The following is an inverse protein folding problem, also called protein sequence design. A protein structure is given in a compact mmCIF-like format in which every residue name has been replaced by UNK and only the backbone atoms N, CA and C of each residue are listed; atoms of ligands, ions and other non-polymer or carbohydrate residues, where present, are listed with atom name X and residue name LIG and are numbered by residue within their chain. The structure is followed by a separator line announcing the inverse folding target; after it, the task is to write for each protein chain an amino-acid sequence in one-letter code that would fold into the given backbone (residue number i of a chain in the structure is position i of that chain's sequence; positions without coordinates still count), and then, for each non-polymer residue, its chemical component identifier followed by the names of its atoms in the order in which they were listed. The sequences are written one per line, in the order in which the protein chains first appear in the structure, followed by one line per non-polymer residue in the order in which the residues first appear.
data_IF_646690358591
#
_entry.id   IF_646690358591
#
_cell.length_a   1.000
_cell.length_b   1.000
_cell.length_c   1.000
_cell.angle_alpha   90.00
_cell.angle_beta   90.00
_cell.angle_gamma   90.00
#
_symmetry.space_group_name_H-M   'P 1'
#
loop_
_entity.id
_entity.type
_entity.pdbx_description
1 polymer ?
#
# COMPACT_ATOMS: atom_id res chain seq x y z
N UNK A 1 33.84 -4.51 16.08
CA UNK A 1 33.70 -3.35 15.28
C UNK A 1 33.20 -3.65 13.89
N UNK A 2 31.58 -3.09 14.09
CA UNK A 2 30.88 -3.39 12.40
C UNK A 2 30.91 -2.49 12.01
N UNK A 3 31.37 -2.33 10.26
CA UNK A 3 31.73 -1.16 9.85
C UNK A 3 29.96 -0.77 9.75
N UNK A 4 29.33 0.64 9.34
CA UNK A 4 28.31 1.34 8.77
C UNK A 4 28.17 1.27 7.36
N UNK A 5 28.08 0.66 6.22
CA UNK A 5 28.03 0.83 5.14
C UNK A 5 27.26 1.97 5.07
N UNK A 6 28.00 3.09 4.45
CA UNK A 6 27.81 4.53 3.88
C UNK A 6 26.48 4.27 2.40
N UNK A 7 25.11 4.28 3.17
CA UNK A 7 24.09 4.13 2.16
C UNK A 7 24.43 5.23 0.67
N UNK A 8 24.81 4.89 -0.45
CA UNK A 8 24.80 5.36 -1.52
C UNK A 8 23.33 6.00 -1.62
N UNK A 9 23.07 7.68 -2.24
CA UNK A 9 21.55 7.73 -2.47
C UNK A 9 21.19 6.94 -3.12
N UNK A 10 20.44 5.87 -2.58
CA UNK A 10 19.82 4.32 -3.31
C UNK A 10 18.21 5.37 -3.67
N UNK A 11 18.11 5.08 -4.41
CA UNK A 11 16.47 5.52 -5.00
C UNK A 11 15.34 4.40 -4.54
N UNK A 12 14.79 5.46 -3.49
CA UNK A 12 13.90 4.83 -2.34
C UNK A 12 13.04 4.30 -3.38
N UNK A 13 12.55 2.91 -2.30
CA UNK A 13 11.58 1.76 -2.96
C UNK A 13 10.40 2.01 -2.53
N UNK A 14 9.19 2.52 -3.37
CA UNK A 14 8.33 2.43 -2.80
C UNK A 14 6.61 1.74 -2.99
N UNK A 15 6.10 1.04 -1.78
CA UNK A 15 4.76 0.52 -2.35
C UNK A 15 3.41 1.19 -2.12
N UNK A 16 2.87 1.34 -3.10
CA UNK A 16 1.64 1.93 -3.34
C UNK A 16 0.61 1.04 -3.07
N UNK A 17 0.07 1.11 -1.97
CA UNK A 17 -0.97 -0.61 -1.72
C UNK A 17 -2.56 0.02 -2.15
N UNK A 18 -3.02 -0.66 -2.90
CA UNK A 18 -4.85 -0.49 -3.41
C UNK A 18 -5.50 -1.94 -2.93
N UNK A 19 -6.34 -1.46 -3.15
CA UNK A 19 -7.77 -2.46 -2.40
C UNK A 19 -8.98 -2.47 -3.54
N UNK A 20 -8.53 -2.93 -5.07
CA UNK A 20 -9.80 -3.36 -5.65
C UNK A 20 -10.78 -3.69 -5.80
N UNK A 21 -12.44 -3.17 -5.82
CA UNK A 21 -13.07 -3.55 -6.44
C UNK A 21 -13.29 -4.42 -7.73
N UNK A 22 -13.11 -5.46 -8.21
CA UNK A 22 -13.34 -6.14 -9.41
C UNK A 22 -14.34 -5.70 -10.47
N UNK A 23 -14.05 -5.41 -11.39
CA UNK A 23 -14.67 -4.79 -12.62
C UNK A 23 -15.40 -3.03 -12.40
N UNK A 24 -14.27 -2.70 -11.64
CA UNK A 24 -14.49 -1.02 -11.13
C UNK A 24 -13.71 -0.63 -11.09
N UNK A 25 -14.01 0.97 -11.85
CA UNK A 25 -12.86 1.84 -11.92
C UNK A 25 -13.51 3.42 -11.42
N UNK A 26 -12.93 3.71 -10.47
CA UNK A 26 -13.37 5.24 -10.42
C UNK A 26 -11.92 6.16 -9.59
N UNK A 27 -12.66 7.49 -8.91
CA UNK A 27 -11.48 8.28 -8.60
C UNK A 27 -10.20 7.75 -7.70
N UNK A 28 -10.37 6.52 -6.85
CA UNK A 28 -9.66 5.72 -5.86
C UNK A 28 -8.34 4.67 -6.92
N UNK A 29 -8.74 4.69 -8.17
CA UNK A 29 -7.51 4.00 -8.66
C UNK A 29 -6.91 4.86 -9.47
N UNK A 30 -7.88 6.18 -10.36
CA UNK A 30 -7.15 7.32 -11.01
C UNK A 30 -6.40 7.99 -10.31
N UNK A 31 -5.98 8.39 -8.81
CA UNK A 31 -5.49 8.65 -7.79
C UNK A 31 -4.34 7.62 -7.67
N UNK A 32 -4.41 6.64 -7.38
CA UNK A 32 -3.60 5.32 -7.42
C UNK A 32 -2.34 6.50 -8.99
N UNK A 33 -3.13 5.79 -9.85
CA UNK A 33 -2.49 5.98 -11.18
C UNK A 33 -1.21 7.39 -11.11
N UNK A 34 -2.02 8.44 -10.25
CA UNK A 34 -1.63 9.71 -10.71
C UNK A 34 -0.29 9.67 -9.58
N UNK A 35 -0.76 9.05 -8.48
CA UNK A 35 0.48 9.20 -7.29
C UNK A 35 1.85 8.46 -7.48
N UNK A 36 1.26 6.96 -8.25
CA UNK A 36 2.47 6.31 -9.26
C UNK A 36 3.43 7.35 -9.96
N UNK A 37 2.82 7.82 -11.24
CA UNK A 37 3.28 9.24 -12.11
C UNK A 37 4.26 9.61 -11.01
N UNK A 38 3.76 10.30 -9.81
CA UNK A 38 4.33 11.57 -9.40
C UNK A 38 5.48 11.08 -8.63
N UNK A 39 5.55 10.21 -7.86
CA UNK A 39 6.52 9.27 -7.13
C UNK A 39 7.42 9.29 -8.32
N UNK A 40 7.62 8.30 -9.56
CA UNK A 40 8.16 8.12 -10.96
C UNK A 40 9.01 9.29 -11.03
N UNK A 41 8.37 10.05 -11.22
CA UNK A 41 8.71 11.39 -11.84
C UNK A 41 9.76 12.10 -10.81
N UNK A 42 9.38 11.87 -9.95
CA UNK A 42 10.92 12.14 -8.53
C UNK A 42 11.80 11.22 -8.13
N UNK A 43 11.84 10.20 -9.08
CA UNK A 43 13.21 9.12 -9.40
C UNK A 43 12.78 8.54 -7.88
N UNK A 44 11.70 8.35 -8.08
CA UNK A 44 11.57 6.83 -6.63
C UNK A 44 11.26 5.52 -7.70
N UNK A 45 11.85 4.71 -7.16
CA UNK A 45 11.49 3.61 -7.24
C UNK A 45 10.34 2.78 -6.78
N UNK A 46 9.14 2.59 -7.30
CA UNK A 46 7.38 2.61 -6.71
C UNK A 46 6.54 1.46 -7.78
N UNK A 47 5.87 0.37 -6.91
CA UNK A 47 5.68 -0.44 -7.66
C UNK A 47 3.80 -0.22 -6.89
N UNK A 48 3.02 -0.91 -7.35
CA UNK A 48 1.66 -0.89 -6.82
C UNK A 48 0.76 -2.60 -6.37
N UNK A 49 0.83 -2.45 -5.33
CA UNK A 49 0.18 -3.50 -4.80
C UNK A 49 -1.23 -3.47 -4.50
N UNK A 50 -2.02 -4.35 -5.49
CA UNK A 50 -3.39 -4.50 -5.33
C UNK A 50 -4.44 -5.51 -5.16
N UNK A 51 -5.27 -5.97 -4.11
CA UNK A 51 -5.39 -7.04 -3.42
C UNK A 51 -7.09 -6.66 -3.47
N UNK A 52 -7.83 -7.69 -4.43
CA UNK A 52 -9.36 -7.57 -4.41
C UNK A 52 -9.93 -7.27 -3.11
N UNK A 53 -11.18 -6.51 -3.31
CA UNK A 53 -12.03 -5.87 -1.95
C UNK A 53 -13.52 -6.31 -2.20
N UNK A 54 -13.85 -6.33 -1.41
CA UNK A 54 -15.30 -7.01 -1.47
C UNK A 54 -16.08 -6.11 -0.20
N UNK A 55 -16.72 -5.10 -0.47
CA UNK A 55 -18.04 -4.68 1.18
C UNK A 55 -18.60 -5.36 1.85
N UNK A 56 -19.32 -6.38 1.09
CA UNK A 56 -20.54 -7.30 1.37
C UNK A 56 -20.18 -8.75 1.03
N UNK A 57 -20.71 -9.61 2.35
CA UNK A 57 -21.06 -9.54 3.81
C UNK A 57 -20.23 -8.79 4.30
N UNK A 58 -20.56 -8.32 5.43
CA UNK A 58 -19.52 -7.44 6.12
C UNK A 58 -19.00 -8.83 7.09
N UNK A 59 -19.25 -9.89 7.21
CA UNK A 59 -18.49 -10.93 8.20
C UNK A 59 -17.29 -11.47 7.19
N UNK A 60 -16.87 -10.96 5.95
CA UNK A 60 -15.36 -11.07 5.37
C UNK A 60 -14.51 -10.06 5.43
N UNK A 61 -15.24 -9.15 6.28
CA UNK A 61 -14.30 -7.36 6.42
C UNK A 61 -13.32 -8.26 7.31
N UNK A 62 -13.22 -9.10 8.14
CA UNK A 62 -12.13 -9.51 9.12
C UNK A 62 -11.06 -10.11 8.68
N UNK A 63 -11.42 -11.24 8.06
CA UNK A 63 -10.65 -12.07 6.37
C UNK A 63 -9.99 -11.00 6.22
N UNK A 64 -10.18 -10.56 5.12
CA UNK A 64 -9.77 -9.30 4.22
C UNK A 64 -8.18 -8.68 5.17
N UNK A 65 -9.20 -7.94 6.11
CA UNK A 65 -7.99 -7.18 7.03
C UNK A 65 -6.69 -8.06 7.16
N UNK A 66 -7.37 -9.23 7.86
CA UNK A 66 -6.03 -10.35 8.20
C UNK A 66 -4.88 -11.13 6.72
N UNK A 67 -5.75 -10.54 5.89
CA UNK A 67 -4.79 -11.22 4.90
C UNK A 67 -3.87 -9.91 4.41
N UNK A 68 -4.40 -8.22 4.81
CA UNK A 68 -3.40 -7.60 4.50
C UNK A 68 -2.17 -7.38 5.32
N UNK A 69 -2.75 -7.55 6.67
CA UNK A 69 -1.77 -7.89 8.14
C UNK A 69 -0.69 -9.18 7.85
N UNK A 70 -0.66 -9.68 6.75
CA UNK A 70 -0.49 -11.16 6.85
C UNK A 70 0.72 -11.21 5.37
N UNK A 71 0.44 -9.95 4.75
CA UNK A 71 1.48 -10.05 3.54
C UNK A 71 2.96 -9.84 3.95
N UNK A 72 4.20 -10.49 2.95
CA UNK A 72 5.26 -10.35 2.94
C UNK A 72 5.84 -9.31 2.31
N UNK A 73 5.88 -7.76 2.68
CA UNK A 73 5.93 -6.72 1.81
C UNK A 73 6.93 -5.63 2.16
N UNK A 74 7.98 -6.26 3.06
CA UNK A 74 9.03 -5.87 3.41
C UNK A 74 10.06 -5.82 2.46
N UNK A 75 10.13 -6.90 1.68
CA UNK A 75 11.22 -6.95 0.88
C UNK A 75 10.64 -7.79 -0.39
N UNK A 76 11.48 -7.76 -1.90
CA UNK A 76 11.29 -8.38 -3.08
C UNK A 76 12.59 -8.62 -3.85
N UNK A 77 12.70 -9.62 -4.40
CA UNK A 77 13.92 -10.13 -5.21
C UNK A 77 15.30 -9.36 -4.59
N UNK A 78 15.28 -9.59 -3.22
CA UNK A 78 16.64 -8.91 -2.57
C UNK A 78 17.29 -7.57 -2.58
N UNK A 79 15.64 -6.93 -2.52
CA UNK A 79 15.61 -5.32 -2.57
C UNK A 79 14.67 -5.31 -1.23
N UNK A 80 14.49 -4.38 -0.64
CA UNK A 80 14.12 -4.08 0.68
C UNK A 80 13.17 -3.20 0.18
N UNK A 81 12.07 -2.83 0.69
CA UNK A 81 10.78 -1.71 0.68
C UNK A 81 10.97 -0.78 1.56
N UNK A 82 11.30 0.77 1.21
CA UNK A 82 11.65 1.34 1.94
C UNK A 82 10.51 2.34 2.98
N UNK A 83 9.47 2.13 2.28
CA UNK A 83 7.95 2.90 2.43
C UNK A 83 6.88 2.34 1.83
N UNK A 84 5.88 1.87 2.67
CA UNK A 84 4.66 1.70 2.04
C UNK A 84 3.27 2.93 2.11
N UNK A 85 2.68 3.10 0.97
CA UNK A 85 2.09 4.33 1.21
C UNK A 85 0.16 3.57 1.06
N UNK A 86 -0.53 3.29 2.24
CA UNK A 86 -2.00 3.19 2.24
C UNK A 86 -2.93 3.81 1.69
N UNK A 87 -3.77 3.64 0.85
CA UNK A 87 -5.04 4.39 0.25
C UNK A 87 -6.16 4.09 0.48
N UNK A 88 -6.58 3.27 0.88
CA UNK A 88 -8.07 2.91 1.41
C UNK A 88 -8.09 1.62 2.62
N UNK A 89 -9.44 1.70 2.44
CA UNK A 89 -9.31 0.00 3.76
C UNK A 89 -9.49 -0.61 3.16
N UNK A 90 -8.94 -2.33 2.95
CA UNK A 90 -8.29 -2.28 4.11
C UNK A 90 -6.69 -2.04 4.08
N UNK A 91 -5.86 -1.53 3.59
CA UNK A 91 -4.89 -1.44 3.16
C UNK A 91 -4.14 -1.15 4.50
N UNK A 92 -4.56 -0.46 5.36
CA UNK A 92 -3.61 0.51 6.45
C UNK A 92 -3.62 -0.42 7.28
N UNK A 93 -4.07 -2.06 7.23
CA UNK A 93 -4.24 -3.33 8.43
C UNK A 93 -2.54 -3.65 7.73
N UNK A 94 -1.56 -3.12 7.07
CA UNK A 94 -0.45 -3.82 6.56
C UNK A 94 0.59 -3.57 7.70
N UNK A 95 1.67 -4.21 7.58
CA UNK A 95 2.51 -3.95 8.89
C UNK A 95 3.73 -3.94 7.82
N UNK A 96 4.15 -2.55 8.06
CA UNK A 96 5.46 -2.24 7.92
C UNK A 96 6.34 -1.02 8.89
N UNK A 97 7.54 -1.03 9.20
CA UNK A 97 7.93 -0.07 10.12
C UNK A 97 7.86 1.67 9.52
N UNK A 98 7.94 1.79 8.19
CA UNK A 98 7.42 3.02 7.68
C UNK A 98 6.00 3.18 6.64
N UNK A 99 5.23 3.28 7.27
CA UNK A 99 3.83 3.32 6.60
C UNK A 99 3.26 4.53 6.79
N UNK A 100 2.69 5.15 5.79
CA UNK A 100 2.24 6.30 5.37
C UNK A 100 0.79 5.98 4.88
N UNK A 101 -0.23 6.86 5.43
CA UNK A 101 -1.56 6.83 5.16
C UNK A 101 -2.27 8.23 4.55
N UNK A 102 -2.53 7.63 3.17
CA UNK A 102 -3.39 8.43 1.92
C UNK A 102 -4.56 8.48 2.15
N UNK A 103 -5.44 8.49 2.58
CA UNK A 103 -6.53 8.23 3.09
C UNK A 103 -7.93 8.77 1.84
N UNK A 104 -8.00 7.93 0.70
CA UNK A 104 -8.86 8.98 -0.02
C UNK A 104 -10.05 8.52 -0.02
N UNK A 105 -10.56 7.40 0.86
CA UNK A 105 -12.20 6.52 1.44
C UNK A 105 -12.28 6.56 2.88
N UNK A 106 -13.27 7.29 3.67
CA UNK A 106 -13.17 6.24 4.69
C UNK A 106 -14.21 5.69 4.84
N UNK A 107 -13.91 4.25 5.45
CA UNK A 107 -15.21 2.82 5.65
C UNK A 107 -16.45 3.53 7.09
N UNK A 108 -17.00 4.25 5.91
CA UNK A 108 -18.26 4.96 7.33
C UNK A 108 -18.95 4.00 7.84
N UNK A 109 -18.78 2.66 8.00
CA UNK A 109 -20.30 1.70 8.31
C UNK A 109 -19.71 1.58 9.58
N UNK A 110 -18.86 2.72 10.75
CA UNK A 110 -18.62 2.04 12.27
C UNK A 110 -19.39 3.29 13.14
N UNK A 111 -20.22 4.08 12.28
CA UNK A 111 -21.33 5.15 13.00
C UNK A 111 -22.06 5.05 12.95
N UNK A 112 -22.53 4.31 12.35
CA UNK A 112 -24.48 3.94 11.85
C UNK A 112 -24.59 2.25 12.86
#
# INVERSE_FOLDING_TARGET
MSAKQKRSKSTRSILVLSAQVPFTRGGAEVLVDGLVKELRAREFEVDVVSLPFCAQPKSILARQIALWRTLPISSFAGRDVDMVICTKFPTYAVQHPNKVLWLIHQHRQLYN
#
